data_IF_725012058124
#
_entry.id   IF_725012058124
#
_cell.length_a   1.000
_cell.length_b   1.000
_cell.length_c   1.000
_cell.angle_alpha   90.00
_cell.angle_beta   90.00
_cell.angle_gamma   90.00
#
_symmetry.space_group_name_H-M   'P 1'
#
loop_
_entity.id
_entity.type
_entity.pdbx_description
1 polymer ?
#
# COMPACT_ATOMS: atom_id res chain seq x y z
N UNK A 1 -9.03 5.46 13.76
CA UNK A 1 -7.47 4.96 14.32
C UNK A 1 -6.54 6.19 13.37
N UNK A 2 -5.95 6.10 14.75
CA UNK A 2 -4.78 7.96 14.84
C UNK A 2 -3.84 6.81 13.68
N UNK A 3 -3.01 7.31 13.07
CA UNK A 3 -2.12 6.89 12.28
C UNK A 3 -0.71 7.59 13.17
N UNK A 4 0.26 6.45 13.12
CA UNK A 4 1.35 6.57 14.11
C UNK A 4 2.38 6.26 13.51
N UNK A 5 2.38 5.59 12.53
CA UNK A 5 3.23 4.95 11.59
C UNK A 5 2.53 4.96 9.73
N UNK A 6 3.77 5.43 8.82
CA UNK A 6 3.71 6.08 7.83
C UNK A 6 4.52 5.14 6.77
N UNK A 7 4.46 4.94 5.80
CA UNK A 7 5.53 4.10 4.84
C UNK A 7 5.81 5.32 4.07
N UNK A 8 7.44 5.05 3.64
CA UNK A 8 8.67 6.35 2.98
C UNK A 8 7.47 6.84 1.45
N UNK A 9 7.40 5.40 0.85
CA UNK A 9 6.57 6.39 -0.21
C UNK A 9 5.65 4.89 -0.73
N UNK A 10 5.10 4.74 -1.99
CA UNK A 10 3.94 3.46 -2.12
C UNK A 10 4.34 2.58 -2.49
N UNK A 11 5.61 2.32 -2.30
CA UNK A 11 6.51 0.75 -3.31
C UNK A 11 6.31 -0.50 -2.73
N UNK A 12 6.65 -1.29 -3.08
CA UNK A 12 6.86 -2.89 -2.43
C UNK A 12 8.03 -2.78 -1.06
N UNK A 13 8.78 -2.17 -1.64
CA UNK A 13 10.43 -1.49 -0.97
C UNK A 13 10.03 -0.65 0.24
N UNK A 14 9.21 0.23 0.14
CA UNK A 14 8.52 0.74 1.44
C UNK A 14 8.71 0.61 2.75
N UNK A 15 9.14 1.66 3.38
CA UNK A 15 9.53 1.17 5.11
C UNK A 15 8.82 2.03 5.56
N UNK A 16 8.14 1.17 7.11
CA UNK A 16 7.26 2.04 7.56
C UNK A 16 8.58 2.54 8.86
N UNK A 17 8.08 4.13 9.38
CA UNK A 17 8.37 4.74 10.03
C UNK A 17 7.48 5.80 10.99
N UNK A 18 7.69 6.66 11.70
CA UNK A 18 7.53 7.13 12.38
C UNK A 18 8.12 8.53 12.59
N UNK A 19 7.73 9.85 13.15
CA UNK A 19 8.32 11.23 13.61
C UNK A 19 8.38 11.44 14.55
N UNK A 20 9.45 12.31 14.91
CA UNK A 20 9.12 13.22 16.29
C UNK A 20 8.22 13.72 16.87
N UNK A 21 7.14 13.98 15.39
CA UNK A 21 5.92 14.81 16.00
C UNK A 21 5.06 14.25 16.46
N UNK A 22 4.74 13.09 15.64
CA UNK A 22 3.85 11.80 15.48
C UNK A 22 4.03 11.56 17.81
N UNK A 23 5.52 11.60 17.69
CA UNK A 23 5.50 10.95 19.39
C UNK A 23 5.63 12.06 20.05
N UNK A 24 5.92 13.61 20.07
CA UNK A 24 5.57 14.81 21.07
C UNK A 24 4.33 14.93 20.68
N UNK A 25 3.22 14.66 19.99
CA UNK A 25 1.67 14.99 20.12
C UNK A 25 1.01 13.62 20.46
N UNK A 26 1.84 12.40 20.56
CA UNK A 26 0.82 11.54 21.47
C UNK A 26 1.59 11.12 22.92
N UNK A 27 3.02 11.83 23.28
CA UNK A 27 3.27 11.85 24.79
C UNK A 27 3.34 12.76 25.73
N UNK A 28 2.74 13.40 25.34
CA UNK A 28 2.66 15.04 26.05
C UNK A 28 4.29 16.12 26.10
N UNK A 29 5.45 15.00 25.15
CA UNK A 29 6.63 15.90 25.30
C UNK A 29 6.71 16.71 24.53
N UNK A 30 7.36 18.01 24.80
CA UNK A 30 7.51 19.15 23.29
C UNK A 30 8.10 18.28 22.27
N UNK A 31 7.90 18.95 20.90
CA UNK A 31 8.51 18.42 19.76
C UNK A 31 10.01 18.95 19.77
N UNK A 32 10.71 19.78 20.39
CA UNK A 32 11.60 20.21 20.76
C UNK A 32 12.73 19.32 22.00
N UNK A 33 11.96 19.32 22.56
CA UNK A 33 12.26 18.00 23.87
C UNK A 33 12.45 16.75 22.93
N UNK A 34 11.99 15.96 22.20
CA UNK A 34 12.00 14.96 21.16
C UNK A 34 13.40 14.91 20.45
N UNK A 35 13.33 16.16 19.62
CA UNK A 35 14.11 16.36 18.70
C UNK A 35 15.53 16.98 19.11
N UNK A 36 15.38 16.96 20.39
CA UNK A 36 17.28 17.56 21.13
C UNK A 36 17.38 15.97 21.73
N UNK A 37 16.47 14.91 21.90
CA UNK A 37 16.77 13.74 22.51
C UNK A 37 17.20 12.71 21.44
N UNK A 38 16.50 13.07 19.94
CA UNK A 38 16.73 12.47 18.44
C UNK A 38 18.56 12.79 18.38
N UNK A 39 18.89 14.00 18.80
CA UNK A 39 20.27 14.35 17.92
C UNK A 39 21.12 13.99 19.16
N UNK A 40 20.59 14.08 20.61
CA UNK A 40 21.91 13.39 21.34
C UNK A 40 21.99 12.02 21.36
N UNK A 41 20.77 10.81 21.26
CA UNK A 41 20.67 9.83 21.12
C UNK A 41 21.34 9.29 19.24
N UNK A 42 21.58 10.48 18.57
CA UNK A 42 21.81 10.22 16.92
C UNK A 42 23.04 8.64 16.78
N UNK A 43 23.98 8.83 17.58
CA UNK A 43 24.59 7.49 17.24
C UNK A 43 24.03 6.01 17.55
N UNK A 44 23.88 6.10 18.69
CA UNK A 44 22.70 4.97 19.01
C UNK A 44 21.51 4.45 18.16
N UNK A 45 21.02 5.46 17.80
CA UNK A 45 19.48 5.58 16.71
C UNK A 45 20.50 5.23 15.36
N UNK A 46 21.76 5.68 15.09
CA UNK A 46 22.61 5.13 14.00
C UNK A 46 23.04 3.55 14.00
N UNK A 47 23.18 3.20 14.93
CA UNK A 47 23.00 1.90 15.13
C UNK A 47 21.72 0.74 14.11
N UNK A 48 20.89 1.43 13.96
CA UNK A 48 19.93 1.02 13.76
C UNK A 48 19.59 1.45 12.17
N UNK A 49 20.68 1.50 10.88
CA UNK A 49 20.74 2.17 10.11
C UNK A 49 20.59 3.93 9.84
N UNK A 50 20.68 4.05 9.12
CA UNK A 50 20.78 5.77 8.48
C UNK A 50 19.73 6.83 9.37
N UNK A 51 19.88 7.71 10.16
CA UNK A 51 18.90 8.21 10.10
C UNK A 51 18.31 9.46 9.36
N UNK A 52 17.29 8.93 8.61
CA UNK A 52 16.84 10.10 7.25
C UNK A 52 16.07 11.35 8.24
N UNK A 53 16.19 12.22 7.41
CA UNK A 53 15.42 13.37 7.38
C UNK A 53 15.65 14.28 6.12
N UNK A 54 14.40 15.06 6.34
CA UNK A 54 13.82 15.92 5.08
C UNK A 54 14.38 17.20 5.66
N UNK A 55 14.17 18.86 5.15
CA UNK A 55 14.35 20.18 5.15
C UNK A 55 13.16 20.72 5.26
N UNK A 56 11.94 21.16 6.27
CA UNK A 56 11.01 21.68 6.05
C UNK A 56 11.14 22.97 5.69
N UNK A 57 10.87 23.87 4.55
CA UNK A 57 10.26 25.07 4.59
C UNK A 57 9.65 25.64 5.35
N UNK A 58 9.77 26.64 6.25
CA UNK A 58 9.13 27.16 7.13
C UNK A 58 8.38 28.24 6.36
N UNK A 59 6.87 28.75 6.51
CA UNK A 59 5.85 29.20 6.15
C UNK A 59 6.24 30.88 6.71
N UNK A 60 7.48 31.06 5.83
CA UNK A 60 8.60 32.56 6.56
C UNK A 60 10.01 32.54 6.55
N UNK A 61 10.53 33.78 7.14
CA UNK A 61 12.04 33.93 7.67
C UNK A 61 12.26 32.73 8.40
N UNK A 62 13.48 31.45 8.26
CA UNK A 62 13.94 31.05 9.49
C UNK A 62 14.77 29.78 8.47
N UNK A 63 15.89 29.35 9.76
CA UNK A 63 16.25 28.08 8.75
C UNK A 63 15.58 27.03 8.94
N UNK A 64 15.23 26.33 8.00
CA UNK A 64 14.50 24.78 7.34
C UNK A 64 14.49 24.41 8.74
N UNK A 65 13.24 23.46 9.23
CA UNK A 65 13.53 22.46 10.41
C UNK A 65 13.69 21.00 9.94
N UNK A 66 14.34 20.02 10.68
CA UNK A 66 14.45 18.91 9.98
C UNK A 66 13.29 18.14 10.52
N UNK A 67 12.94 17.47 9.50
CA UNK A 67 11.98 16.52 10.06
C UNK A 67 12.77 14.88 9.83
N UNK A 68 12.72 14.15 11.16
CA UNK A 68 13.26 12.48 11.25
C UNK A 68 12.45 11.81 11.02
N UNK A 69 12.58 10.73 10.15
CA UNK A 69 12.26 9.60 9.63
C UNK A 69 12.64 8.49 10.92
N UNK A 70 11.95 8.01 11.79
CA UNK A 70 12.87 7.32 12.59
C UNK A 70 12.03 5.67 12.16
N UNK A 71 12.96 4.65 12.11
CA UNK A 71 12.33 3.09 11.23
C UNK A 71 11.67 2.78 12.84
N UNK A 72 11.61 1.68 13.04
CA UNK A 72 10.97 0.69 13.59
C UNK A 72 11.96 0.70 14.92
N UNK A 73 13.43 0.39 14.53
CA UNK A 73 14.14 -0.46 15.99
C UNK A 73 14.53 1.46 16.54
N UNK A 74 14.69 2.44 15.43
CA UNK A 74 15.03 4.19 16.00
C UNK A 74 14.22 4.17 16.93
N UNK A 75 12.80 3.89 16.09
CA UNK A 75 11.90 4.69 17.11
C UNK A 75 11.29 3.83 18.49
N UNK A 76 11.79 2.61 18.43
CA UNK A 76 11.33 1.66 19.71
C UNK A 76 12.71 2.25 20.91
N UNK A 77 13.79 2.61 20.05
CA UNK A 77 15.10 3.04 20.81
C UNK A 77 14.76 4.22 21.71
N UNK A 78 14.77 5.09 20.74
CA UNK A 78 14.08 6.50 21.14
C UNK A 78 13.12 6.77 22.35
N UNK A 79 11.88 5.94 22.12
CA UNK A 79 10.46 5.67 23.77
C UNK A 79 11.39 5.34 24.62
N UNK A 80 12.51 4.61 24.85
CA UNK A 80 13.07 3.43 26.14
C UNK A 80 13.60 5.05 26.75
N UNK A 81 13.73 5.99 26.68
CA UNK A 81 14.36 6.95 26.82
C UNK A 81 12.95 8.19 27.35
N UNK A 82 12.25 8.20 27.10
CA UNK A 82 10.78 9.03 27.52
C UNK A 82 10.38 8.36 29.19
N UNK A 83 10.17 9.69 29.73
CA UNK A 83 9.36 8.60 31.10
C UNK A 83 8.24 8.08 31.09
N UNK A 84 7.95 7.44 32.11
CA UNK A 84 7.14 6.37 31.71
C UNK A 84 6.05 6.70 32.53
N UNK A 85 5.25 7.14 32.29
CA UNK A 85 3.74 8.46 32.14
C UNK A 85 2.64 7.22 31.75
N UNK A 86 1.52 7.11 32.42
CA UNK A 86 0.51 6.31 31.96
C UNK A 86 -0.13 6.33 30.26
N UNK A 87 0.26 7.85 30.09
CA UNK A 87 0.31 8.21 28.52
C UNK A 87 1.08 7.85 27.80
N UNK A 88 2.54 7.46 28.01
CA UNK A 88 3.68 7.10 27.29
C UNK A 88 3.74 5.36 27.20
N UNK A 89 3.31 4.88 28.57
CA UNK A 89 2.45 3.66 28.26
C UNK A 89 1.65 3.01 26.91
N UNK A 90 0.75 3.85 27.00
CA UNK A 90 -0.90 3.53 25.81
C UNK A 90 0.00 3.78 24.25
N UNK A 91 0.55 5.15 24.24
CA UNK A 91 1.63 5.11 22.85
C UNK A 91 2.68 4.04 22.25
N UNK A 92 3.82 3.78 23.77
CA UNK A 92 4.15 2.59 23.45
C UNK A 92 3.98 1.23 23.41
N UNK A 93 2.42 0.79 23.44
CA UNK A 93 1.74 -0.13 22.94
C UNK A 93 0.53 0.26 21.17
N UNK A 94 0.64 1.52 21.34
CA UNK A 94 0.24 1.19 20.06
C UNK A 94 0.97 1.48 18.70
N UNK A 95 2.12 2.50 19.27
CA UNK A 95 3.26 2.70 18.43
C UNK A 95 3.71 1.01 17.88
N UNK A 96 4.05 0.42 18.87
CA UNK A 96 4.47 -1.40 18.49
C UNK A 96 3.86 -2.25 17.64
N UNK A 97 2.44 -1.98 17.91
CA UNK A 97 1.18 -2.84 17.46
C UNK A 97 1.03 -2.60 16.02
N UNK A 98 1.39 -1.09 15.78
CA UNK A 98 1.19 -0.36 14.63
C UNK A 98 2.56 -0.67 13.32
N UNK A 99 3.74 -0.31 14.34
CA UNK A 99 4.72 -0.70 13.36
C UNK A 99 4.75 -2.80 13.06
N UNK A 100 4.07 -2.91 13.66
CA UNK A 100 4.01 -4.90 13.08
C UNK A 100 2.94 -5.09 12.53
N UNK A 101 1.85 -4.21 12.43
CA UNK A 101 0.94 -4.22 11.46
C UNK A 101 1.12 -3.66 9.77
N UNK A 102 1.89 -2.54 9.84
CA UNK A 102 2.57 -2.34 8.57
C UNK A 102 3.70 -3.19 8.53
N UNK A 103 4.35 -3.67 8.59
CA UNK A 103 5.30 -4.57 8.01
C UNK A 103 4.56 -6.07 7.69
N UNK A 104 4.05 -6.40 8.20
CA UNK A 104 2.68 -7.27 7.93
C UNK A 104 2.13 -6.97 7.02
N UNK A 105 1.84 -6.25 6.79
CA UNK A 105 0.72 -6.18 5.86
C UNK A 105 1.98 -5.74 4.46
N UNK A 106 3.25 -5.24 4.44
CA UNK A 106 3.61 -5.11 3.35
C UNK A 106 4.32 -6.28 2.85
N UNK A 107 5.02 -7.43 4.10
CA UNK A 107 4.94 -8.80 3.54
C UNK A 107 4.06 -9.60 2.88
N UNK A 108 2.74 -9.64 3.67
CA UNK A 108 1.43 -9.70 2.47
C UNK A 108 2.04 -9.43 0.84
N UNK A 109 1.99 -8.00 0.86
CA UNK A 109 1.75 -7.18 -0.47
C UNK A 109 3.02 -8.01 -0.90
N UNK A 110 4.05 -8.24 -0.48
CA UNK A 110 5.06 -8.83 -1.50
C UNK A 110 5.08 -10.21 -2.01
N UNK A 111 4.30 -11.03 -1.02
CA UNK A 111 4.18 -12.28 -1.44
C UNK A 111 2.91 -12.71 -2.01
N UNK A 112 1.74 -11.74 -2.11
CA UNK A 112 1.00 -11.81 -3.22
C UNK A 112 1.21 -11.41 -4.25
N UNK A 113 2.44 -10.48 -4.61
CA UNK A 113 3.03 -10.00 -5.72
C UNK A 113 3.83 -11.04 -6.51
N UNK A 114 4.52 -11.97 -5.45
CA UNK A 114 5.34 -12.99 -5.92
C UNK A 114 4.33 -14.56 -6.94
N UNK A 115 3.07 -14.42 -5.83
CA UNK A 115 2.20 -15.30 -6.59
C UNK A 115 1.33 -15.27 -7.55
N UNK A 116 1.27 -13.87 -7.89
CA UNK A 116 0.60 -13.42 -8.80
C UNK A 116 1.26 -12.91 -10.36
N UNK A 117 2.99 -13.24 -10.13
CA UNK A 117 3.43 -12.99 -11.35
C UNK A 117 3.15 -14.34 -12.63
N UNK A 118 3.43 -15.68 -11.90
CA UNK A 118 3.17 -16.67 -12.53
C UNK A 118 1.46 -16.64 -13.15
N UNK A 119 0.54 -16.04 -12.85
CA UNK A 119 -1.14 -16.03 -13.02
C UNK A 119 -0.77 -14.96 -14.27
N UNK A 120 -0.36 -13.76 -13.92
CA UNK A 120 -0.02 -12.70 -14.79
C UNK A 120 0.28 -13.48 -16.22
N UNK A 121 1.50 -14.03 -16.39
CA UNK A 121 1.43 -14.74 -17.71
C UNK A 121 0.59 -15.24 -18.20
N UNK A 122 -0.49 -16.67 -17.73
CA UNK A 122 -1.07 -17.10 -18.03
C UNK A 122 -2.12 -16.05 -18.64
N UNK A 123 -2.91 -14.95 -17.58
CA UNK A 123 -3.75 -14.53 -17.95
C UNK A 123 -2.78 -13.37 -19.75
N UNK A 124 -1.92 -13.14 -19.63
CA UNK A 124 -1.35 -12.83 -20.82
C UNK A 124 -1.56 -13.94 -21.99
N UNK A 125 -0.77 -14.99 -21.82
CA UNK A 125 -0.91 -15.74 -22.74
C UNK A 125 -2.62 -16.08 -23.19
N UNK A 126 -3.86 -16.56 -22.33
CA UNK A 126 -4.98 -16.60 -22.59
C UNK A 126 -5.62 -15.50 -23.24
N UNK A 127 -4.88 -13.89 -23.50
CA UNK A 127 -5.57 -12.81 -23.80
C UNK A 127 -4.61 -13.03 -24.93
N UNK A 128 -3.80 -13.53 -25.49
CA UNK A 128 -3.02 -13.59 -26.81
C UNK A 128 -4.23 -14.33 -27.67
N UNK A 129 -3.91 -15.68 -27.06
CA UNK A 129 -4.77 -16.39 -27.98
C UNK A 129 -6.53 -16.62 -28.15
N UNK A 130 -6.88 -15.48 -27.48
CA UNK A 130 -8.08 -15.07 -27.44
C UNK A 130 -8.79 -14.63 -28.91
N UNK A 131 -10.05 -15.45 -28.99
CA UNK A 131 -10.37 -14.90 -30.09
C UNK A 131 -10.82 -13.60 -30.27
N UNK A 132 -11.13 -12.56 -29.41
CA UNK A 132 -11.41 -11.45 -29.40
C UNK A 132 -10.72 -10.35 -29.04
N UNK A 133 -9.26 -10.71 -29.22
CA UNK A 133 -7.68 -9.97 -28.83
C UNK A 133 -7.41 -8.70 -29.42
N UNK A 134 -7.25 -8.41 -29.03
CA UNK A 134 -7.03 -6.95 -29.98
C UNK A 134 -5.63 -6.01 -29.14
N UNK A 135 -5.17 -5.25 -29.43
CA UNK A 135 -4.08 -4.24 -28.62
C UNK A 135 -4.35 -3.97 -27.53
N UNK A 136 -5.29 -3.49 -27.36
CA UNK A 136 -5.99 -2.95 -25.83
C UNK A 136 -6.98 -3.94 -25.03
N UNK A 137 -6.51 -5.25 -25.30
CA UNK A 137 -7.27 -6.17 -24.77
C UNK A 137 -7.08 -6.40 -23.27
N UNK A 138 -5.61 -6.34 -22.98
CA UNK A 138 -5.00 -6.52 -21.58
C UNK A 138 -4.93 -5.05 -21.28
N UNK A 139 -4.90 -3.98 -21.45
CA UNK A 139 -5.34 -2.74 -20.67
C UNK A 139 -6.96 -2.62 -20.04
N UNK A 140 -7.29 -2.99 -21.33
CA UNK A 140 -9.33 -3.11 -20.90
C UNK A 140 -9.81 -4.35 -19.92
N UNK A 141 -8.79 -5.30 -19.61
CA UNK A 141 -9.13 -6.26 -18.50
C UNK A 141 -8.55 -5.63 -17.20
N UNK A 142 -7.25 -5.32 -17.50
CA UNK A 142 -6.34 -5.13 -16.36
C UNK A 142 -7.25 -3.93 -15.96
N UNK A 143 -7.42 -2.92 -16.48
CA UNK A 143 -8.52 -2.01 -16.19
C UNK A 143 -9.46 -2.05 -15.13
N UNK A 144 -10.17 -3.15 -15.74
CA UNK A 144 -11.36 -3.46 -15.19
C UNK A 144 -10.82 -4.39 -13.96
N UNK A 145 -10.15 -5.20 -13.65
CA UNK A 145 -10.11 -6.13 -12.36
C UNK A 145 -9.12 -5.31 -11.46
N UNK A 146 -8.73 -4.21 -11.40
CA UNK A 146 -8.14 -3.01 -10.54
C UNK A 146 -9.66 -2.30 -10.22
N UNK A 147 -10.20 -2.06 -11.10
CA UNK A 147 -11.85 -1.51 -10.79
C UNK A 147 -12.56 -2.21 -9.86
N UNK A 148 -12.95 -3.59 -10.20
CA UNK A 148 -13.26 -4.30 -9.23
C UNK A 148 -12.63 -4.73 -7.92
N UNK A 149 -11.50 -4.82 -8.12
CA UNK A 149 -10.96 -5.63 -6.86
C UNK A 149 -10.89 -4.00 -5.66
N UNK A 150 -11.09 -2.91 -6.47
CA UNK A 150 -10.88 -1.67 -5.45
C UNK A 150 -11.66 -0.64 -5.25
N UNK A 151 -12.69 -0.97 -6.43
CA UNK A 151 -13.46 0.10 -6.49
C UNK A 151 -13.16 1.42 -7.07
N UNK A 152 -12.20 1.79 -7.81
CA UNK A 152 -11.33 2.85 -8.12
C UNK A 152 -10.85 2.87 -9.91
N UNK A 153 -10.93 3.73 -10.30
CA UNK A 153 -10.11 4.01 -11.83
C UNK A 153 -8.30 3.45 -10.86
N UNK A 154 -7.36 3.33 -11.87
CA UNK A 154 -5.86 3.54 -11.66
C UNK A 154 -5.92 4.79 -11.74
N UNK A 155 -6.73 5.75 -12.18
CA UNK A 155 -6.27 7.51 -12.39
C UNK A 155 -6.53 7.63 -10.44
N UNK A 156 -7.71 7.41 -10.22
CA UNK A 156 -7.82 7.51 -8.69
C UNK A 156 -7.21 7.02 -7.52
N UNK A 157 -6.83 6.01 -8.17
CA UNK A 157 -5.63 4.97 -7.35
C UNK A 157 -4.31 5.69 -7.01
N UNK A 158 -3.88 6.51 -8.23
CA UNK A 158 -2.78 7.09 -8.53
C UNK A 158 -2.90 8.05 -7.40
N UNK A 159 -3.80 9.26 -7.64
CA UNK A 159 -4.04 10.23 -6.75
C UNK A 159 -4.19 9.95 -5.36
N UNK A 160 -4.76 8.91 -5.42
CA UNK A 160 -5.04 8.85 -3.69
C UNK A 160 -4.37 8.24 -2.62
N UNK A 161 -3.50 7.34 -3.67
CA UNK A 161 -2.10 6.60 -2.99
C UNK A 161 -0.95 6.60 -3.22
N UNK A 162 -0.81 7.93 -4.00
CA UNK A 162 0.84 8.23 -4.75
C UNK A 162 0.96 7.24 -5.97
N UNK A 163 2.43 7.27 -7.05
CA UNK A 163 2.16 7.03 -8.05
C UNK A 163 3.32 5.33 -7.80
N UNK A 164 3.28 4.58 -8.69
CA UNK A 164 3.95 3.13 -8.89
C UNK A 164 3.79 3.02 -10.29
N UNK A 165 4.93 2.09 -11.06
CA UNK A 165 4.81 1.47 -12.32
C UNK A 165 3.74 0.67 -12.12
N UNK A 166 3.52 -0.29 -11.48
CA UNK A 166 2.13 -0.88 -11.54
C UNK A 166 1.02 -0.79 -10.72
N UNK A 167 -0.03 -0.91 -11.28
CA UNK A 167 -1.29 -0.34 -10.17
C UNK A 167 -1.84 -1.66 -8.93
N UNK A 168 -1.26 -2.22 -9.00
CA UNK A 168 -0.77 -3.21 -8.01
C UNK A 168 0.39 -3.42 -7.08
N UNK A 169 1.09 -2.57 -7.30
CA UNK A 169 1.97 -1.86 -6.39
C UNK A 169 1.31 -0.79 -5.38
N UNK A 170 -0.39 -0.49 -5.86
CA UNK A 170 -0.47 0.39 -5.10
C UNK A 170 -1.72 -0.14 -3.87
N UNK A 171 -2.04 -1.42 -4.44
CA UNK A 171 -3.16 -2.59 -3.64
C UNK A 171 -2.89 -2.95 -2.50
N UNK A 172 -3.64 -2.95 -1.51
CA UNK A 172 -3.64 -3.77 -0.32
C UNK A 172 -3.52 -4.94 -0.35
N UNK A 173 -3.08 -5.21 0.46
CA UNK A 173 -2.58 -7.52 0.62
C UNK A 173 -4.12 -7.71 -0.14
N UNK A 174 -5.15 -7.29 0.86
CA UNK A 174 -6.94 -7.81 0.33
C UNK A 174 -7.15 -7.42 -0.98
N UNK A 175 -6.39 -6.21 -1.59
CA UNK A 175 -7.27 -5.95 -2.85
C UNK A 175 -6.13 -6.94 -3.64
N UNK A 176 -5.32 -6.62 -3.47
CA UNK A 176 -3.88 -7.97 -4.06
C UNK A 176 -4.34 -9.21 -4.22
N UNK A 177 -5.40 -10.26 -2.80
CA UNK A 177 -6.07 -11.12 -3.36
C UNK A 177 -7.29 -11.16 -3.76
N UNK A 178 -7.99 -10.37 -3.86
CA UNK A 178 -9.04 -10.27 -4.75
C UNK A 178 -8.94 -9.85 -6.22
N UNK A 179 -8.32 -9.45 -6.28
CA UNK A 179 -7.39 -9.01 -7.51
C UNK A 179 -7.25 -10.30 -8.43
N UNK A 180 -5.85 -10.83 -7.85
CA UNK A 180 -6.03 -12.62 -8.21
C UNK A 180 -6.91 -13.46 -8.44
N UNK A 181 -7.65 -12.85 -7.61
CA UNK A 181 -8.85 -13.96 -7.84
C UNK A 181 -10.08 -13.84 -9.17
N UNK A 182 -10.06 -12.60 -8.98
CA UNK A 182 -10.32 -11.68 -10.43
C UNK A 182 -9.29 -12.55 -11.35
N UNK A 183 -8.18 -12.63 -11.69
CA UNK A 183 -7.73 -12.76 -13.06
C UNK A 183 -7.35 -14.09 -13.06
N UNK A 184 -8.10 -14.87 -12.23
CA UNK A 184 -8.06 -16.51 -12.50
C UNK A 184 -9.59 -16.97 -13.01
N UNK A 185 -10.84 -16.01 -12.73
CA UNK A 185 -12.36 -15.78 -13.25
C UNK A 185 -12.00 -15.55 -14.72
N UNK A 186 -11.07 -14.45 -14.86
CA UNK A 186 -11.03 -13.91 -16.21
C UNK A 186 -10.33 -14.61 -17.48
N UNK A 187 -9.30 -15.64 -16.90
CA UNK A 187 -8.63 -16.84 -17.89
C UNK A 187 -9.82 -17.33 -17.65
N UNK A 188 -10.69 -18.02 -16.81
CA UNK A 188 -11.73 -19.09 -17.51
C UNK A 188 -12.44 -18.63 -18.39
N UNK A 189 -12.80 -17.49 -18.45
CA UNK A 189 -14.21 -16.93 -19.65
C UNK A 189 -13.49 -16.31 -20.82
N UNK A 190 -11.78 -16.15 -20.67
CA UNK A 190 -11.29 -16.00 -21.67
C UNK A 190 -11.14 -17.14 -22.39
N UNK A 191 -10.21 -18.11 -22.05
CA UNK A 191 -10.68 -19.44 -22.77
C UNK A 191 -11.83 -20.00 -23.12
N UNK A 192 -13.07 -20.00 -22.12
CA UNK A 192 -13.87 -20.27 -23.04
C UNK A 192 -14.88 -19.08 -24.18
N UNK A 193 -13.87 -18.36 -24.76
CA UNK A 193 -14.20 -17.25 -25.85
C UNK A 193 -15.54 -16.60 -25.62
N UNK A 194 -15.73 -16.27 -24.05
CA UNK A 194 -16.37 -14.98 -23.51
C UNK A 194 -16.22 -14.12 -24.28
N UNK A 195 -17.47 -13.36 -24.93
CA UNK A 195 -17.18 -11.23 -25.24
C UNK A 195 -16.72 -10.99 -24.22
N UNK A 196 -15.93 -9.65 -24.51
CA UNK A 196 -15.76 -8.49 -23.61
C UNK A 196 -16.89 -8.22 -22.60
N UNK A 197 -18.01 -7.91 -23.24
CA UNK A 197 -19.15 -7.73 -22.68
C UNK A 197 -19.55 -8.10 -21.35
N UNK A 198 -19.92 -9.30 -21.85
CA UNK A 198 -20.39 -10.44 -20.56
C UNK A 198 -19.29 -11.10 -19.57
N UNK A 199 -17.94 -11.33 -20.07
CA UNK A 199 -16.69 -10.89 -18.86
C UNK A 199 -16.70 -9.53 -18.03
N UNK A 200 -17.10 -8.37 -18.85
CA UNK A 200 -17.48 -7.40 -17.88
C UNK A 200 -18.77 -7.74 -16.93
N UNK A 201 -19.82 -8.08 -17.67
CA UNK A 201 -21.07 -8.27 -16.59
C UNK A 201 -20.54 -9.09 -15.80
N UNK A 202 -20.18 -10.70 -15.86
CA UNK A 202 -19.75 -11.57 -14.61
C UNK A 202 -18.78 -11.13 -13.64
N UNK A 203 -17.52 -10.08 -13.69
CA UNK A 203 -16.50 -9.72 -12.92
C UNK A 203 -17.45 -8.94 -12.12
N UNK A 204 -18.30 -7.78 -12.93
CA UNK A 204 -18.75 -7.01 -11.70
C UNK A 204 -20.21 -7.05 -10.90
N UNK A 205 -20.79 -8.32 -11.07
CA UNK A 205 -22.13 -8.70 -10.96
C UNK A 205 -22.79 -8.20 -11.52
N UNK A 206 -22.93 -7.67 -12.50
CA UNK A 206 -23.90 -6.88 -13.25
C UNK A 206 -25.29 -8.16 -13.82
N UNK A 207 -26.29 -7.44 -14.52
CA UNK A 207 -27.86 -8.25 -14.47
C UNK A 207 -27.06 -9.11 -15.95
N UNK A 208 -27.20 -10.17 -16.28
CA UNK A 208 -26.95 -11.07 -17.33
C UNK A 208 -28.86 -11.32 -18.15
N UNK A 209 -28.68 -10.56 -18.85
CA UNK A 209 -29.96 -11.47 -20.24
C UNK A 209 -29.79 -12.52 -20.64
N UNK A 210 -30.13 -13.48 -20.34
CA UNK A 210 -30.02 -14.77 -21.07
C UNK A 210 -31.03 -15.05 -22.34
N UNK A 211 -30.70 -14.75 -23.36
CA UNK A 211 -31.54 -14.74 -24.43
C UNK A 211 -31.51 -16.18 -24.83
N UNK A 212 -32.84 -16.76 -24.60
CA UNK A 212 -32.80 -18.30 -24.76
C UNK A 212 -33.10 -17.84 -26.41
N UNK A 213 -31.81 -18.76 -27.10
CA UNK A 213 -32.19 -19.52 -28.24
C UNK A 213 -33.73 -20.12 -28.10
N UNK A 214 -34.87 -19.98 -29.20
CA UNK A 214 -35.81 -20.88 -29.37
C UNK A 214 -35.27 -21.61 -30.50
N UNK A 215 -34.55 -22.89 -30.07
CA UNK A 215 -34.53 -23.90 -31.51
C UNK A 215 -35.73 -24.36 -31.95
N UNK A 216 -36.16 -23.26 -33.15
CA UNK A 216 -37.22 -23.79 -34.11
C UNK A 216 -36.92 -24.52 -35.37
#
# INVERSE_FOLDING_TARGET
>A
MINLVFYTDSTLKAEPYTTPEIIANHTGNSLKAVNNLVRYKKEHLERFGILHFENAKLPGRGRPRKIYRLNEQQATLLITFLDNTPQVELFKVALVKQFYEMRDELNKRNLNRAMEKPIKRTLTDAIKDWKYTNKHAYSNINRLLVKVATGLSIQELKKSRGDAPTALDLLTSEEQERYKGLENKAIAYITADFEYSLIKALLTGGKIQIVKEMEG
#
